data_IF_466605720654
#
_entry.id   IF_466605720654
#
_cell.length_a   1.000
_cell.length_b   1.000
_cell.length_c   1.000
_cell.angle_alpha   90.00
_cell.angle_beta   90.00
_cell.angle_gamma   90.00
#
_symmetry.space_group_name_H-M   'P 1'
#
loop_
_entity.id
_entity.type
_entity.pdbx_description
1 polymer ?
#
# COMPACT_ATOMS: atom_id res chain seq x y z
N UNK A 1 15.32 -1.27 6.67
CA UNK A 1 14.63 -1.62 7.75
C UNK A 1 13.99 -3.23 7.77
N UNK A 2 14.73 -3.96 8.60
CA UNK A 2 13.41 -5.59 8.36
C UNK A 2 12.22 -4.86 9.51
N UNK A 3 11.14 -6.08 8.44
CA UNK A 3 9.39 -5.40 8.66
C UNK A 3 8.99 -6.93 8.07
N UNK A 4 8.92 -7.58 9.77
CA UNK A 4 8.16 -9.49 9.52
C UNK A 4 6.54 -9.01 9.55
N UNK A 5 5.95 -10.47 8.44
CA UNK A 5 5.08 -10.46 8.80
C UNK A 5 4.67 -11.82 9.99
N UNK A 6 3.96 -11.47 11.36
CA UNK A 6 3.94 -11.72 12.44
C UNK A 6 3.00 -13.09 12.60
N UNK A 7 2.23 -13.14 13.30
CA UNK A 7 1.04 -13.96 13.77
C UNK A 7 0.29 -12.97 13.54
N UNK A 8 -1.16 -13.39 13.71
CA UNK A 8 -2.53 -12.49 13.58
C UNK A 8 -2.92 -11.69 14.94
N UNK A 9 -2.23 -12.00 15.82
CA UNK A 9 -2.26 -11.37 17.45
C UNK A 9 -0.67 -10.67 17.21
N UNK A 10 -0.44 -9.53 17.41
CA UNK A 10 0.70 -9.05 17.75
C UNK A 10 0.90 -9.45 19.36
N UNK A 11 2.16 -9.87 19.46
CA UNK A 11 2.81 -10.31 20.81
C UNK A 11 3.00 -8.85 21.64
N UNK A 12 3.51 -7.64 21.28
CA UNK A 12 4.02 -6.80 21.17
C UNK A 12 2.33 -6.06 22.11
N UNK A 13 1.72 -6.10 21.33
CA UNK A 13 0.59 -5.09 21.49
C UNK A 13 -1.12 -5.89 21.90
N UNK A 14 -1.21 -7.27 21.50
CA UNK A 14 -2.03 -7.55 21.96
C UNK A 14 -3.03 -7.39 20.63
N UNK A 15 -2.97 -6.33 19.66
CA UNK A 15 -4.22 -6.24 18.72
C UNK A 15 -3.84 -7.30 17.52
N UNK A 16 -5.37 -7.29 16.55
CA UNK A 16 -5.24 -8.68 15.51
C UNK A 16 -5.49 -7.65 14.41
N UNK A 17 -4.70 -8.08 14.07
CA UNK A 17 -4.69 -7.08 12.37
C UNK A 17 -4.95 -8.27 11.11
N UNK A 18 -5.54 -8.37 10.15
CA UNK A 18 -5.88 -8.78 9.16
C UNK A 18 -4.35 -9.36 8.43
N UNK A 19 -4.04 -10.86 7.63
CA UNK A 19 -3.00 -10.81 6.68
C UNK A 19 -2.49 -9.87 5.52
N UNK A 20 -3.72 -9.25 4.59
CA UNK A 20 -3.36 -8.27 3.91
C UNK A 20 -2.74 -7.00 4.34
N UNK A 21 -3.29 -6.67 5.62
CA UNK A 21 -2.45 -5.38 6.28
C UNK A 21 -1.37 -5.55 6.79
N UNK A 22 -1.39 -6.43 7.88
CA UNK A 22 0.04 -6.76 7.70
C UNK A 22 1.23 -6.98 6.62
N UNK A 23 0.82 -7.86 5.50
CA UNK A 23 1.35 -7.17 4.39
C UNK A 23 1.92 -5.95 3.61
N UNK A 24 0.44 -5.52 3.75
CA UNK A 24 0.45 -3.77 2.84
C UNK A 24 1.71 -3.03 3.85
N UNK A 25 1.91 -3.52 4.78
CA UNK A 25 2.67 -2.80 6.39
C UNK A 25 3.95 -3.49 5.81
N UNK A 26 4.38 -4.35 5.95
CA UNK A 26 5.34 -5.19 5.93
C UNK A 26 6.55 -4.90 4.91
N UNK A 27 5.69 -4.97 3.53
CA UNK A 27 6.39 -4.51 2.03
C UNK A 27 7.22 -3.73 1.86
N UNK A 28 6.97 -2.57 2.51
CA UNK A 28 7.92 -1.39 2.17
C UNK A 28 9.07 -1.39 3.08
N UNK A 29 9.67 -2.75 3.70
CA UNK A 29 10.52 -2.94 4.51
C UNK A 29 11.63 -3.96 3.80
N UNK A 30 12.59 -4.51 4.40
CA UNK A 30 13.29 -5.75 4.09
C UNK A 30 12.04 -6.78 4.51
N UNK A 31 11.48 -7.18 3.77
CA UNK A 31 10.12 -8.15 4.03
C UNK A 31 10.21 -9.43 4.01
N UNK A 32 10.10 -10.11 5.82
CA UNK A 32 10.03 -11.32 6.16
C UNK A 32 8.71 -11.82 6.87
N UNK A 33 9.06 -13.22 7.01
CA UNK A 33 7.98 -14.21 7.73
C UNK A 33 8.28 -14.17 8.81
N UNK A 34 7.44 -13.86 10.11
CA UNK A 34 7.73 -14.26 11.70
C UNK A 34 6.09 -15.23 12.20
N UNK A 35 5.98 -15.69 11.86
CA UNK A 35 4.68 -16.33 11.79
C UNK A 35 4.85 -18.48 11.84
N UNK A 36 4.52 -19.22 12.53
CA UNK A 36 4.80 -20.35 12.17
C UNK A 36 3.58 -21.23 11.62
N UNK A 37 4.63 -21.59 10.05
CA UNK A 37 3.56 -21.55 9.33
C UNK A 37 3.05 -23.27 9.13
N UNK A 38 3.80 -23.94 9.77
CA UNK A 38 2.66 -25.20 9.81
C UNK A 38 1.44 -25.37 10.66
N UNK A 39 1.46 -23.60 11.04
CA UNK A 39 -0.33 -23.61 11.41
C UNK A 39 -1.41 -22.40 10.75
N UNK A 40 -0.75 -22.60 9.86
CA UNK A 40 -1.77 -21.91 8.54
C UNK A 40 -2.75 -22.52 7.99
N UNK A 41 -3.86 -22.14 7.99
CA UNK A 41 -5.23 -22.84 7.09
C UNK A 41 -4.38 -22.46 5.18
N UNK A 42 -5.36 -23.13 4.22
CA UNK A 42 -5.12 -23.44 3.16
C UNK A 42 -5.10 -21.52 2.41
N UNK A 43 -6.54 -21.05 2.86
CA UNK A 43 -6.73 -19.76 2.34
C UNK A 43 -5.20 -18.69 2.78
N UNK A 44 -5.03 -18.96 3.99
CA UNK A 44 -4.06 -17.95 4.30
C UNK A 44 -2.07 -18.24 4.00
N UNK A 45 -2.30 -19.59 3.30
CA UNK A 45 -0.96 -19.84 2.87
C UNK A 45 -1.01 -19.11 1.26
N UNK A 46 -1.93 -19.65 0.79
CA UNK A 46 -2.26 -18.83 -0.89
C UNK A 46 -2.26 -17.23 -0.88
N UNK A 47 -3.20 -16.57 0.73
CA UNK A 47 -2.71 -15.05 0.89
C UNK A 47 -1.15 -14.82 0.94
N UNK A 48 -0.54 -15.63 1.46
CA UNK A 48 0.87 -15.31 2.34
C UNK A 48 1.62 -15.32 1.17
N UNK A 49 1.24 -16.77 -0.35
CA UNK A 49 2.44 -16.60 -1.40
C UNK A 49 2.05 -15.67 -2.14
N UNK A 50 0.70 -15.17 -2.20
CA UNK A 50 0.61 -13.74 -3.23
C UNK A 50 1.08 -13.02 -2.70
N UNK A 51 1.03 -12.45 -1.64
CA UNK A 51 2.07 -11.34 -0.65
C UNK A 51 3.47 -11.30 -1.29
N UNK A 52 4.21 -12.35 -1.01
CA UNK A 52 5.43 -12.83 -1.31
C UNK A 52 5.89 -12.93 -2.26
N UNK A 53 5.10 -13.28 -3.38
CA UNK A 53 5.07 -12.48 -5.10
C UNK A 53 5.01 -11.41 -5.24
N UNK A 54 4.19 -11.03 -4.68
CA UNK A 54 4.04 -9.10 -5.40
C UNK A 54 5.27 -8.25 -4.73
N UNK A 55 5.63 -9.15 -3.21
CA UNK A 55 6.58 -8.35 -2.71
C UNK A 55 8.13 -8.70 -3.63
N UNK A 56 8.55 -10.01 -4.07
CA UNK A 56 9.00 -10.16 -4.92
C UNK A 56 9.59 -9.49 -6.21
N UNK A 57 7.81 -9.48 -7.07
CA UNK A 57 7.82 -8.53 -8.33
C UNK A 57 8.14 -7.07 -8.19
N UNK A 58 8.03 -6.51 -7.11
CA UNK A 58 8.34 -5.00 -6.91
C UNK A 58 9.48 -4.95 -6.04
N UNK A 59 10.18 -5.71 -5.88
CA UNK A 59 11.14 -5.69 -5.03
C UNK A 59 12.51 -4.85 -4.92
N UNK A 60 12.66 -4.86 -6.79
CA UNK A 60 13.76 -3.91 -7.25
C UNK A 60 13.23 -2.06 -6.50
N UNK A 61 12.30 -1.71 -6.96
CA UNK A 61 11.46 -0.71 -6.78
C UNK A 61 11.38 -0.21 -5.45
N UNK A 62 11.00 -0.93 -4.81
CA UNK A 62 11.11 -1.15 -3.33
C UNK A 62 12.23 -0.71 -2.82
N UNK A 63 13.16 -1.50 -2.87
CA UNK A 63 14.43 -0.96 -2.37
C UNK A 63 15.58 0.11 -2.84
N UNK A 64 15.25 0.20 -4.43
CA UNK A 64 15.99 0.97 -5.10
C UNK A 64 15.46 2.71 -5.85
N UNK A 65 13.78 3.30 -4.87
CA UNK A 65 13.74 3.76 -5.40
C UNK A 65 13.86 4.93 -3.94
N UNK A 66 13.03 6.42 -3.81
CA UNK A 66 13.07 7.28 -3.09
C UNK A 66 11.80 6.61 -2.30
N UNK A 67 11.68 6.53 -1.18
CA UNK A 67 10.61 6.79 -0.09
C UNK A 67 9.83 8.14 0.36
N UNK A 68 8.51 8.28 0.18
CA UNK A 68 7.71 9.66 -0.01
C UNK A 68 6.92 8.63 0.70
N UNK A 69 5.88 10.34 1.60
CA UNK A 69 5.28 10.28 2.63
C UNK A 69 4.22 11.20 2.11
N UNK A 70 2.82 11.07 2.62
CA UNK A 70 1.97 12.02 2.46
C UNK A 70 1.05 12.34 3.45
N UNK A 71 0.55 13.29 3.51
CA UNK A 71 0.10 13.81 4.68
C UNK A 71 -1.44 14.18 4.17
N UNK A 72 -2.25 12.74 4.51
CA UNK A 72 -3.66 12.62 4.11
C UNK A 72 -4.69 13.08 4.80
N UNK A 73 -4.78 13.11 5.80
CA UNK A 73 -5.81 13.07 7.05
C UNK A 73 -5.46 14.16 8.07
N UNK A 74 -6.21 15.25 8.85
CA UNK A 74 -5.64 16.13 9.62
C UNK A 74 -6.12 15.38 10.98
N UNK A 75 -7.39 14.28 10.95
CA UNK A 75 -7.40 13.88 11.92
C UNK A 75 -6.12 12.27 12.18
N UNK A 76 -5.19 12.15 11.73
CA UNK A 76 -4.43 11.08 11.41
C UNK A 76 -5.24 9.41 11.70
N UNK A 77 -6.76 9.62 10.78
CA UNK A 77 -6.98 8.29 10.84
C UNK A 77 -6.96 7.32 9.63
N UNK A 78 -6.11 7.72 8.86
CA UNK A 78 -5.10 7.50 7.75
C UNK A 78 -3.65 7.67 7.24
N UNK A 79 -2.67 7.06 6.73
CA UNK A 79 -1.40 7.69 6.70
C UNK A 79 -1.56 6.84 4.98
N UNK A 80 -0.34 7.65 4.52
CA UNK A 80 0.20 7.41 3.28
C UNK A 80 1.52 7.67 2.67
N UNK A 81 2.22 6.43 2.45
CA UNK A 81 3.38 6.50 1.77
C UNK A 81 3.99 5.83 1.22
N UNK A 82 5.22 5.75 0.53
CA UNK A 82 5.30 4.23 -0.77
C UNK A 82 6.57 4.99 -1.30
N UNK A 83 7.43 4.04 -2.15
CA UNK A 83 8.41 4.91 -3.16
C UNK A 83 8.21 4.87 -4.88
N UNK A 84 8.90 5.71 -4.52
CA UNK A 84 9.02 6.70 -6.35
C UNK A 84 10.65 6.04 -7.08
N UNK A 85 10.61 5.72 -8.26
CA UNK A 85 11.64 4.99 -8.40
C UNK A 85 12.04 6.54 -8.89
N UNK A 86 13.82 6.88 -8.98
CA UNK A 86 14.59 7.81 -9.03
C UNK A 86 14.51 8.47 -10.49
N UNK A 87 14.16 7.40 -11.86
CA UNK A 87 13.75 8.19 -12.59
C UNK A 87 12.15 8.56 -12.63
N UNK A 88 11.46 8.57 -11.61
CA UNK A 88 10.15 8.96 -11.39
C UNK A 88 9.37 8.85 -12.23
N UNK A 89 9.47 7.15 -13.00
CA UNK A 89 8.78 6.59 -14.01
C UNK A 89 7.58 5.60 -13.67
N UNK A 90 7.99 5.08 -12.08
CA UNK A 90 7.41 3.99 -11.47
C UNK A 90 6.81 4.71 -9.91
N UNK A 91 5.98 3.67 -9.69
CA UNK A 91 5.63 4.56 -8.23
C UNK A 91 4.89 2.94 -7.56
N UNK A 92 4.97 2.49 -6.39
CA UNK A 92 4.70 1.71 -5.18
C UNK A 92 3.76 2.37 -3.92
N UNK A 93 2.70 2.62 -3.96
CA UNK A 93 2.12 3.33 -2.89
C UNK A 93 1.23 2.74 -2.23
N UNK A 94 1.09 3.25 -0.70
CA UNK A 94 0.08 2.70 0.18
C UNK A 94 -0.56 3.61 0.79
N UNK A 95 -1.93 3.42 0.85
CA UNK A 95 -2.69 4.16 2.03
C UNK A 95 -3.47 2.90 2.85
N UNK A 96 -3.09 3.24 4.09
CA UNK A 96 -3.66 2.78 4.92
C UNK A 96 -4.34 3.17 5.94
N UNK A 97 -5.97 3.25 6.12
CA UNK A 97 -6.71 3.48 6.77
C UNK A 97 -6.24 2.84 8.70
N UNK A 98 -6.06 3.50 9.51
CA UNK A 98 -5.54 3.21 10.93
C UNK A 98 -6.88 2.78 11.76
N UNK A 99 -7.78 3.93 11.87
CA UNK A 99 -9.17 3.94 12.45
C UNK A 99 -10.14 4.45 11.62
N UNK A 100 -11.43 5.02 12.01
CA UNK A 100 -12.86 4.91 11.93
C UNK A 100 -12.45 6.74 11.29
N UNK A 101 -12.69 6.77 10.25
CA UNK A 101 -12.53 8.10 9.47
C UNK A 101 -13.70 9.67 9.90
N UNK A 102 -13.67 10.65 10.34
CA UNK A 102 -14.45 11.14 11.12
C UNK A 102 -15.56 11.70 10.15
N UNK A 103 -14.70 12.00 8.73
CA UNK A 103 -15.43 12.00 7.36
C UNK A 103 -16.19 10.88 6.53
N UNK A 104 -17.19 10.47 6.06
CA UNK A 104 -17.67 8.86 5.41
C UNK A 104 -16.82 9.13 4.57
N UNK A 105 -16.47 10.33 4.14
CA UNK A 105 -15.71 10.07 2.50
C UNK A 105 -13.75 10.57 2.64
N UNK A 106 -13.33 9.62 2.47
CA UNK A 106 -11.54 10.24 2.30
C UNK A 106 -11.57 11.39 1.75
N UNK A 107 -10.85 12.33 2.14
CA UNK A 107 -9.81 13.32 1.78
C UNK A 107 -9.26 12.81 0.04
N UNK A 108 -9.25 13.40 -0.67
CA UNK A 108 -8.13 13.31 -2.06
C UNK A 108 -6.77 12.75 -1.61
N UNK A 109 -6.61 12.53 -1.91
CA UNK A 109 -4.29 11.72 -2.18
C UNK A 109 -3.93 12.60 -3.31
N UNK A 110 -3.26 12.99 -2.55
CA UNK A 110 -2.40 13.82 -3.94
C UNK A 110 -1.51 13.43 -3.85
N UNK A 111 -0.90 12.74 -4.88
CA UNK A 111 0.56 12.26 -5.20
C UNK A 111 1.23 13.18 -6.18
N UNK A 112 2.23 13.76 -5.07
CA UNK A 112 3.66 14.13 -5.37
C UNK A 112 4.75 13.37 -5.72
N UNK A 113 5.78 13.96 -5.97
CA UNK A 113 6.99 12.93 -6.83
C UNK A 113 6.86 12.61 -8.00
N UNK A 114 6.15 12.96 -8.64
CA UNK A 114 6.28 12.56 -10.10
C UNK A 114 6.94 13.94 -11.17
N UNK A 115 6.74 13.31 -12.26
CA UNK A 115 7.34 14.57 -13.27
C UNK A 115 5.94 14.75 -13.99
N UNK A 116 5.58 16.00 -13.62
CA UNK A 116 3.91 16.90 -13.90
C UNK A 116 3.62 16.69 -15.56
N UNK A 117 4.56 16.20 -16.82
CA UNK A 117 3.77 17.05 -17.95
C UNK A 117 3.90 14.76 -18.73
N UNK A 118 3.86 13.92 -17.84
CA UNK A 118 3.83 12.70 -17.69
C UNK A 118 3.15 11.78 -17.28
N UNK A 119 2.66 11.22 -18.27
CA UNK A 119 1.12 10.16 -17.88
C UNK A 119 1.41 9.13 -17.47
N UNK A 120 0.54 8.62 -16.19
CA UNK A 120 0.82 7.68 -15.81
C UNK A 120 -0.45 6.85 -15.08
N UNK A 121 -0.21 5.22 -15.58
CA UNK A 121 -1.18 4.50 -15.69
C UNK A 121 -1.16 4.16 -14.44
N UNK A 122 -2.80 4.56 -13.32
CA UNK A 122 -2.33 3.80 -12.04
C UNK A 122 -3.26 2.60 -12.40
N UNK A 123 -2.33 1.70 -11.24
CA UNK A 123 -3.25 0.02 -10.98
C UNK A 123 -3.42 -0.20 -9.58
N UNK A 124 -5.00 -0.05 -9.09
CA UNK A 124 -5.05 -1.15 -7.94
C UNK A 124 -4.27 -2.32 -7.84
N UNK A 125 -3.08 -2.86 -6.64
CA UNK A 125 -2.69 -4.19 -6.45
C UNK A 125 -3.42 -4.71 -5.66
N UNK A 126 -4.05 -6.15 -5.79
CA UNK A 126 -4.63 -6.88 -5.05
C UNK A 126 -4.25 -7.13 -3.84
N UNK A 127 -4.74 -7.29 -2.57
CA UNK A 127 -4.25 -7.81 -1.60
C UNK A 127 -5.28 -8.37 -0.85
N UNK A 128 -5.54 -9.80 -0.39
CA UNK A 128 -6.41 -10.45 0.16
C UNK A 128 -7.91 -10.03 -0.28
N UNK A 129 -9.01 -9.59 -0.18
CA UNK A 129 -10.48 -9.10 -0.07
C UNK A 129 -10.58 -7.82 -1.02
N UNK A 130 -9.66 -6.95 -1.30
CA UNK A 130 -9.94 -6.33 -1.83
C UNK A 130 -10.41 -5.94 -2.96
N UNK A 131 -11.77 -4.83 -3.28
CA UNK A 131 -12.25 -5.29 -4.78
C UNK A 131 -11.37 -4.50 -5.22
N UNK A 132 -11.84 -5.41 -6.66
CA UNK A 132 -11.43 -4.50 -7.71
C UNK A 132 -11.44 -3.09 -8.27
N UNK A 133 -10.49 -2.84 -8.89
CA UNK A 133 -10.64 -1.56 -9.58
C UNK A 133 -10.17 -0.85 -10.59
N UNK A 134 -10.58 -0.27 -11.35
CA UNK A 134 -10.40 -0.39 -13.06
C UNK A 134 -9.05 0.78 -13.02
N UNK A 135 -8.21 0.01 -13.91
CA UNK A 135 -7.07 1.62 -13.85
C UNK A 135 -7.68 2.45 -14.46
N UNK A 136 -6.86 3.68 -14.11
CA UNK A 136 -6.84 4.71 -14.91
C UNK A 136 -5.28 5.44 -15.44
N UNK A 137 -5.56 6.53 -16.48
CA UNK A 137 -4.32 7.40 -16.68
C UNK A 137 -4.65 8.82 -16.11
N UNK A 138 -3.21 9.38 -15.15
CA UNK A 138 -3.68 10.82 -15.23
C UNK A 138 -2.07 11.23 -15.04
N UNK A 139 -1.96 12.66 -15.48
CA UNK A 139 -0.38 13.32 -16.06
C UNK A 139 -0.21 13.47 -14.50
N UNK A 140 1.17 13.38 -13.99
CA UNK A 140 2.11 13.46 -12.66
C UNK A 140 1.33 15.17 -11.99
N UNK A 141 0.56 15.95 -12.99
CA UNK A 141 0.59 17.40 -12.26
C UNK A 141 -1.00 17.03 -11.85
N UNK A 142 -1.73 16.34 -12.52
CA UNK A 142 -3.44 15.96 -11.93
C UNK A 142 -3.24 15.09 -10.81
N UNK A 143 -2.31 14.05 -10.51
CA UNK A 143 -2.14 13.32 -9.38
C UNK A 143 -1.72 14.28 -8.33
N UNK A 144 -0.77 15.19 -8.77
CA UNK A 144 0.12 16.56 -7.57
C UNK A 144 -1.38 17.14 -7.01
N UNK A 145 -2.22 17.78 -8.33
CA UNK A 145 -2.78 19.04 -7.80
C UNK A 145 -3.94 18.54 -7.32
N UNK A 146 -4.95 17.66 -8.12
CA UNK A 146 -5.84 17.17 -7.98
C UNK A 146 -6.48 16.07 -6.85
N UNK A 147 -5.32 14.93 -7.04
CA UNK A 147 -5.47 13.89 -6.17
C UNK A 147 -6.07 12.70 -7.06
N UNK A 148 -6.09 11.49 -6.25
CA UNK A 148 -7.49 10.28 -6.44
C UNK A 148 -7.86 10.34 -5.22
N UNK A 149 -8.91 9.78 -5.52
CA UNK A 149 -9.96 9.62 -4.50
C UNK A 149 -9.98 7.96 -3.71
N UNK A 150 -9.30 7.90 -2.66
CA UNK A 150 -8.78 6.60 -2.53
C UNK A 150 -10.25 5.76 -1.73
N UNK A 151 -10.59 4.34 -2.07
CA UNK A 151 -11.47 3.81 -1.89
C UNK A 151 -12.10 4.20 -0.06
N UNK A 152 -13.44 3.68 0.12
CA UNK A 152 -13.65 3.66 1.52
C UNK A 152 -13.14 2.18 2.08
N UNK A 153 -12.66 2.57 3.32
CA UNK A 153 -11.97 1.57 4.35
C UNK A 153 -12.00 1.47 5.45
N UNK A 154 -12.39 -0.04 5.94
CA UNK A 154 -12.70 -0.34 7.10
C UNK A 154 -11.17 0.27 7.98
N UNK A 155 -11.23 0.27 9.17
CA UNK A 155 -9.84 0.83 10.00
C UNK A 155 -9.29 -0.77 9.91
N UNK A 156 -8.09 -0.37 10.25
CA UNK A 156 -6.82 -1.46 9.68
C UNK A 156 -6.83 -2.30 8.76
N UNK A 157 -7.22 -1.23 7.53
CA UNK A 157 -7.38 -2.14 6.34
C UNK A 157 -6.27 -0.59 5.22
N UNK A 158 -5.81 -1.36 4.25
CA UNK A 158 -4.57 -0.81 3.17
C UNK A 158 -5.16 -1.03 1.83
N UNK A 159 -4.67 0.03 1.05
CA UNK A 159 -4.75 0.03 -0.23
C UNK A 159 -3.48 0.42 -0.74
N UNK A 160 -3.24 -0.95 -1.96
CA UNK A 160 -1.80 -0.46 -2.73
C UNK A 160 -1.85 0.32 -3.87
N UNK A 161 -1.60 1.28 -4.83
CA UNK A 161 -1.55 1.37 -6.18
C UNK A 161 -0.34 1.35 -6.63
N UNK A 162 0.12 0.68 -7.79
CA UNK A 162 1.20 0.71 -8.89
C UNK A 162 1.22 1.98 -10.03
N UNK A 163 2.10 2.69 -9.65
CA UNK A 163 2.14 3.75 -11.07
C UNK A 163 3.50 3.26 -12.20
N UNK A 164 3.19 3.25 -13.48
CA UNK A 164 3.57 3.33 -14.46
C UNK A 164 3.46 4.59 -15.59
N UNK A 165 4.56 5.35 -15.85
CA UNK A 165 4.40 5.84 -17.02
C UNK A 165 4.18 5.21 -18.04
N UNK A 166 3.44 5.89 -19.11
CA UNK A 166 3.27 5.17 -20.70
C UNK A 166 5.01 5.40 -21.17
#
# INVERSE_FOLDING_TARGET
MGAHIGPPTAHTTGRRQSLSFRGATAMFGHMGVEWNLLTLRDDQQDQLRHIIGLYKQHRELLHGGDFVRYDVTSDNSAVAHGVISTDKRKGFLCYAQLFTSQGLVPPLWKIHGLLSDVEYTVTYVPLGDSKEHTSFTMTGAQLKRIGIQPPMLSPESAVLIYLKSQ
#
